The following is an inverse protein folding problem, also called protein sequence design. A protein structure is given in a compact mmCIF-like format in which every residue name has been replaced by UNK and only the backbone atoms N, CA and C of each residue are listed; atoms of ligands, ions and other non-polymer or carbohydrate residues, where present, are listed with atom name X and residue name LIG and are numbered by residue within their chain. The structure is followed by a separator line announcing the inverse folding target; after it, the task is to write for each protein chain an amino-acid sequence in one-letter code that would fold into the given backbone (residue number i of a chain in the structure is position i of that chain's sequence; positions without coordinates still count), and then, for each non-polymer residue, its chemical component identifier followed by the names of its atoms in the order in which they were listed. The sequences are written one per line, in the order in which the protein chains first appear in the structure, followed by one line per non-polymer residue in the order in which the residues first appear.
data_IF_293165167603
#
_entry.id   IF_293165167603
#
_cell.length_a   1.000
_cell.length_b   1.000
_cell.length_c   1.000
_cell.angle_alpha   90.00
_cell.angle_beta   90.00
_cell.angle_gamma   90.00
#
_symmetry.space_group_name_H-M   'P 1'
#
loop_
_entity.id
_entity.type
_entity.pdbx_description
1 polymer ?
#
# COMPACT_ATOMS: atom_id res chain seq x y z
N UNK A 1 -59.92 40.35 -12.08
CA UNK A 1 -59.20 40.71 -13.28
C UNK A 1 -57.64 40.69 -13.48
N UNK A 2 -57.25 39.98 -13.87
CA UNK A 2 -57.17 39.36 -15.17
C UNK A 2 -55.65 38.78 -15.46
N UNK A 3 -55.56 37.09 -15.56
CA UNK A 3 -54.22 36.84 -16.66
C UNK A 3 -53.06 36.89 -16.63
N UNK A 4 -52.15 36.04 -16.20
CA UNK A 4 -51.85 35.14 -17.07
C UNK A 4 -50.14 35.31 -18.15
N UNK A 5 -49.45 34.43 -18.33
CA UNK A 5 -48.41 34.32 -19.56
C UNK A 5 -47.36 34.31 -19.56
N UNK A 6 -46.35 32.86 -19.23
CA UNK A 6 -45.94 32.08 -20.34
C UNK A 6 -45.11 33.22 -21.40
N UNK A 7 -43.82 32.21 -20.93
CA UNK A 7 -42.70 32.13 -21.74
C UNK A 7 -41.17 31.24 -21.25
N UNK A 8 -41.28 30.06 -20.97
CA UNK A 8 -40.65 29.32 -22.42
C UNK A 8 -39.28 29.95 -23.18
N UNK A 9 -38.15 29.43 -22.53
CA UNK A 9 -37.09 28.88 -23.76
C UNK A 9 -36.40 27.83 -23.35
N UNK A 10 -37.35 26.82 -24.06
CA UNK A 10 -36.69 25.87 -24.41
C UNK A 10 -35.99 25.47 -25.67
N UNK A 11 -34.91 24.76 -25.91
CA UNK A 11 -34.04 24.49 -26.73
C UNK A 11 -32.48 25.25 -26.94
N UNK A 12 -31.54 24.62 -26.92
CA UNK A 12 -30.82 23.30 -27.75
C UNK A 12 -29.35 23.09 -27.46
N UNK A 13 -28.87 22.27 -26.79
CA UNK A 13 -27.53 21.76 -26.99
C UNK A 13 -27.43 20.80 -25.87
N UNK A 14 -27.87 18.94 -25.87
CA UNK A 14 -27.89 18.00 -26.97
C UNK A 14 -25.80 17.75 -27.18
N UNK A 15 -25.83 16.52 -26.30
CA UNK A 15 -24.38 16.20 -26.80
C UNK A 15 -23.84 15.91 -25.69
N UNK A 16 -23.36 14.73 -24.75
CA UNK A 16 -22.83 13.56 -24.01
C UNK A 16 -23.34 12.67 -23.41
N UNK A 17 -24.23 11.95 -23.60
CA UNK A 17 -25.13 10.78 -23.64
C UNK A 17 -24.77 9.88 -24.42
N UNK A 18 -23.63 9.76 -25.13
CA UNK A 18 -23.43 8.21 -25.72
C UNK A 18 -22.05 7.71 -26.34
N UNK A 19 -21.58 7.15 -24.82
CA UNK A 19 -20.30 6.77 -24.35
C UNK A 19 -20.03 4.90 -23.63
N UNK A 20 -21.24 4.97 -23.08
CA UNK A 20 -21.82 3.49 -22.32
C UNK A 20 -22.62 2.51 -23.12
N UNK A 21 -22.11 2.42 -24.60
CA UNK A 21 -23.28 0.69 -25.00
C UNK A 21 -22.47 0.33 -26.47
N UNK A 22 -20.96 -0.15 -26.42
CA UNK A 22 -20.57 -1.10 -27.11
C UNK A 22 -18.88 -2.03 -26.52
N UNK A 23 -19.63 -2.57 -25.50
CA UNK A 23 -18.84 -3.77 -25.28
C UNK A 23 -19.28 -5.02 -25.12
N UNK A 24 -20.21 -5.79 -25.98
CA UNK A 24 -20.39 -7.16 -25.78
C UNK A 24 -20.76 -7.32 -27.52
N UNK A 25 -20.53 -8.76 -27.80
CA UNK A 25 -19.92 -9.52 -28.72
C UNK A 25 -18.82 -9.73 -29.64
N UNK A 26 -18.00 -10.45 -29.06
CA UNK A 26 -17.26 -11.39 -29.94
C UNK A 26 -16.61 -12.51 -28.44
N UNK A 27 -16.62 -13.12 -28.08
CA UNK A 27 -17.25 -14.29 -29.07
C UNK A 27 -16.75 -15.72 -27.97
N UNK A 28 -17.57 -16.68 -27.98
CA UNK A 28 -17.01 -18.25 -26.82
C UNK A 28 -15.87 -18.45 -27.39
N UNK A 29 -14.85 -18.79 -26.98
CA UNK A 29 -13.49 -19.26 -27.33
C UNK A 29 -12.64 -19.58 -26.38
N UNK A 30 -12.31 -20.53 -25.69
CA UNK A 30 -11.78 -21.79 -24.79
C UNK A 30 -10.67 -20.91 -23.64
N UNK A 31 -11.70 -21.73 -22.70
CA UNK A 31 -10.74 -21.73 -21.67
C UNK A 31 -9.46 -22.45 -21.48
N UNK A 32 -8.38 -22.57 -22.58
CA UNK A 32 -7.34 -22.99 -22.47
C UNK A 32 -6.41 -22.61 -21.10
N UNK A 33 -6.62 -23.96 -20.20
CA UNK A 33 -5.91 -24.25 -18.66
C UNK A 33 -4.73 -24.06 -19.27
N UNK A 34 -4.31 -22.49 -18.47
CA UNK A 34 -2.42 -22.50 -18.50
C UNK A 34 -2.28 -22.98 -17.17
N UNK A 35 -2.52 -24.56 -17.25
CA UNK A 35 -1.18 -25.64 -16.46
C UNK A 35 -0.16 -25.91 -16.98
N UNK A 36 0.67 -24.93 -17.19
CA UNK A 36 1.78 -25.39 -17.62
C UNK A 36 2.48 -25.66 -16.53
N UNK A 37 2.15 -26.40 -15.74
CA UNK A 37 2.87 -26.84 -14.21
C UNK A 37 3.91 -27.34 -15.25
N UNK A 38 5.12 -26.43 -14.66
CA UNK A 38 6.38 -27.21 -15.42
C UNK A 38 6.76 -28.08 -14.47
N UNK A 39 7.18 -29.32 -15.32
CA UNK A 39 7.79 -30.61 -13.88
C UNK A 39 9.17 -30.60 -13.98
N UNK A 40 9.34 -29.39 -12.74
CA UNK A 40 10.68 -28.87 -12.80
C UNK A 40 11.14 -27.98 -11.12
N UNK A 41 9.81 -27.75 -10.10
CA UNK A 41 9.75 -27.41 -8.77
C UNK A 41 9.70 -28.36 -8.08
N UNK A 42 11.09 -29.23 -8.15
CA UNK A 42 11.81 -30.03 -7.31
C UNK A 42 11.82 -28.98 -5.60
N UNK A 43 11.52 -29.52 -4.93
CA UNK A 43 11.35 -28.51 -3.37
C UNK A 43 13.20 -28.43 -3.32
N UNK A 44 13.48 -27.43 -4.15
CA UNK A 44 15.09 -26.88 -3.77
C UNK A 44 15.46 -26.63 -2.36
N UNK A 45 15.80 -27.12 -1.43
CA UNK A 45 16.47 -26.51 -0.30
C UNK A 45 16.68 -25.12 -0.50
N UNK A 46 15.41 -24.39 -0.09
CA UNK A 46 15.88 -22.79 0.04
C UNK A 46 17.18 -22.73 1.57
N UNK A 47 18.61 -22.46 0.52
CA UNK A 47 19.65 -21.90 1.17
C UNK A 47 19.23 -20.57 2.02
N UNK A 48 19.44 -21.15 3.41
CA UNK A 48 19.25 -19.58 4.16
C UNK A 48 19.82 -18.35 3.92
N UNK A 49 19.48 -17.25 3.67
CA UNK A 49 19.99 -16.16 3.03
C UNK A 49 20.55 -15.59 4.14
N UNK A 50 22.02 -15.60 3.83
CA UNK A 50 23.11 -15.25 4.70
C UNK A 50 22.92 -14.07 5.93
N UNK A 51 22.32 -13.55 7.08
CA UNK A 51 22.22 -12.61 7.51
C UNK A 51 23.36 -11.40 7.48
N UNK A 52 23.05 -10.42 6.45
CA UNK A 52 24.30 -9.38 6.32
C UNK A 52 24.76 -9.10 7.87
N UNK A 53 25.67 -8.78 8.00
CA UNK A 53 26.11 -8.12 9.18
C UNK A 53 25.66 -6.81 9.39
N UNK A 54 24.80 -6.84 10.78
CA UNK A 54 24.05 -5.65 11.00
C UNK A 54 24.64 -4.57 11.44
N UNK A 55 25.38 -3.47 11.01
CA UNK A 55 26.26 -2.28 11.19
C UNK A 55 25.03 -1.36 11.64
N UNK A 56 25.17 -1.35 12.64
CA UNK A 56 24.51 0.92 13.56
C UNK A 56 23.69 0.41 14.09
N UNK A 57 22.69 0.40 14.72
CA UNK A 57 21.38 0.74 14.95
C UNK A 57 21.11 -0.70 16.15
N UNK A 58 20.26 0.10 17.11
CA UNK A 58 19.95 -0.63 18.45
C UNK A 58 18.58 -1.88 18.21
N UNK A 59 18.02 -1.43 16.99
CA UNK A 59 17.10 -3.02 16.08
C UNK A 59 17.87 -3.30 14.98
N UNK A 60 17.94 -4.83 14.97
CA UNK A 60 18.48 -5.87 13.56
C UNK A 60 17.31 -5.53 12.92
N UNK A 61 17.34 -4.52 11.83
CA UNK A 61 16.36 -4.58 10.48
C UNK A 61 17.17 -5.65 9.05
N UNK A 62 16.13 -6.61 8.75
CA UNK A 62 16.79 -7.30 7.57
C UNK A 62 16.83 -5.69 6.27
N UNK A 63 18.70 -6.17 5.89
CA UNK A 63 18.82 -5.15 4.55
C UNK A 63 17.03 -4.69 3.20
N UNK A 64 16.90 -6.28 3.38
CA UNK A 64 15.50 -6.31 2.23
C UNK A 64 14.49 -5.18 2.72
N UNK A 65 14.19 -5.43 3.97
CA UNK A 65 13.04 -5.06 4.79
C UNK A 65 13.38 -3.53 4.83
N UNK A 66 14.62 -2.83 4.95
CA UNK A 66 14.78 -1.45 5.06
C UNK A 66 15.14 -0.70 3.62
N UNK A 67 15.33 -1.72 2.30
CA UNK A 67 15.07 -1.03 1.13
C UNK A 67 13.92 -1.24 0.64
N UNK A 68 13.14 -2.21 1.08
CA UNK A 68 11.49 -2.06 0.97
C UNK A 68 10.93 -0.55 1.09
N UNK A 69 10.84 -0.69 2.23
CA UNK A 69 10.69 0.87 3.06
C UNK A 69 11.27 1.94 2.55
N UNK A 70 12.65 1.97 1.92
CA UNK A 70 13.16 3.14 1.38
C UNK A 70 12.45 3.13 -0.20
N UNK A 71 12.72 2.20 -0.72
CA UNK A 71 11.78 2.37 -2.09
C UNK A 71 10.13 2.90 -2.14
N UNK A 72 9.06 2.52 -1.27
CA UNK A 72 7.61 2.58 -0.84
C UNK A 72 7.79 4.46 -0.48
N UNK A 73 8.83 4.90 0.67
CA UNK A 73 8.74 6.24 0.94
C UNK A 73 9.59 6.87 -0.04
N UNK A 74 10.21 6.64 -1.06
CA UNK A 74 10.62 7.40 -1.96
C UNK A 74 9.49 7.93 -3.39
N UNK A 75 8.67 6.44 -3.06
CA UNK A 75 7.17 7.01 -4.26
C UNK A 75 6.44 8.35 -4.22
N UNK A 76 6.30 8.26 -2.76
CA UNK A 76 5.79 9.33 -2.51
C UNK A 76 6.23 10.75 -2.34
N UNK A 77 7.66 10.69 -2.06
CA UNK A 77 8.56 11.83 -1.52
C UNK A 77 9.28 12.59 -2.83
N UNK A 78 9.01 12.08 -4.28
CA UNK A 78 9.62 12.10 -5.39
C UNK A 78 10.64 11.57 -6.37
N UNK A 79 11.21 10.42 -5.48
CA UNK A 79 12.48 9.77 -5.82
C UNK A 79 13.52 10.50 -6.41
N UNK A 80 13.81 11.37 -5.46
CA UNK A 80 15.50 12.19 -5.31
C UNK A 80 16.67 11.40 -4.94
N UNK A 81 17.81 11.59 -5.33
CA UNK A 81 18.89 11.47 -4.26
C UNK A 81 18.24 11.90 -2.35
N UNK A 82 17.81 13.25 -2.52
CA UNK A 82 17.53 14.00 -1.24
C UNK A 82 16.59 13.32 -1.14
N UNK A 83 15.65 12.28 -1.43
CA UNK A 83 14.29 11.48 -0.91
C UNK A 83 14.89 10.40 -0.49
N UNK A 84 15.56 9.75 -1.00
CA UNK A 84 16.67 8.61 -0.72
C UNK A 84 17.46 8.74 0.73
N UNK A 85 18.31 9.67 1.01
CA UNK A 85 18.79 10.38 2.00
C UNK A 85 17.70 10.63 3.56
N UNK A 86 16.78 11.76 2.86
CA UNK A 86 15.79 11.71 4.10
C UNK A 86 14.94 9.83 4.21
N UNK A 87 14.31 9.24 3.72
CA UNK A 87 13.82 8.02 3.36
C UNK A 87 15.09 6.72 4.03
N UNK A 88 15.83 7.12 4.24
CA UNK A 88 16.95 6.27 4.93
C UNK A 88 17.39 6.41 6.08
N UNK A 89 17.21 7.77 6.60
CA UNK A 89 17.26 8.58 7.64
C UNK A 89 16.02 8.00 8.87
N UNK A 90 14.96 7.87 8.17
CA UNK A 90 13.58 7.82 8.41
C UNK A 90 13.30 6.34 9.06
N UNK A 91 14.02 5.26 8.03
CA UNK A 91 14.12 3.43 8.31
C UNK A 91 14.79 3.47 9.68
N UNK A 92 16.00 4.38 9.41
CA UNK A 92 17.26 4.08 10.73
C UNK A 92 16.20 4.30 11.73
N UNK A 93 15.49 5.32 12.06
CA UNK A 93 14.69 6.56 13.18
C UNK A 93 13.96 5.21 13.77
N UNK A 94 13.23 5.07 12.89
CA UNK A 94 12.20 3.84 13.40
C UNK A 94 13.00 2.50 14.18
N UNK A 95 13.97 2.09 13.24
CA UNK A 95 15.01 0.69 14.08
C UNK A 95 15.52 1.09 15.38
N UNK A 96 15.55 2.45 16.30
CA UNK A 96 15.78 2.83 17.41
C UNK A 96 14.69 2.54 18.48
N UNK A 97 13.59 3.00 17.79
CA UNK A 97 12.00 2.96 18.62
C UNK A 97 11.77 1.50 18.78
N UNK A 98 11.55 0.64 17.95
CA UNK A 98 10.75 -0.40 17.37
C UNK A 98 11.31 -1.41 17.27
N UNK A 99 11.52 -2.72 17.64
CA UNK A 99 12.37 -3.57 16.88
C UNK A 99 11.71 -4.68 16.03
N UNK A 100 12.40 -4.97 14.76
CA UNK A 100 12.30 -5.41 14.03
C UNK A 100 10.58 -6.45 13.62
N UNK A 101 10.36 -7.56 14.69
CA UNK A 101 8.93 -8.37 14.96
C UNK A 101 7.98 -7.27 15.28
N UNK A 102 7.92 -6.76 16.37
CA UNK A 102 6.70 -5.31 16.15
C UNK A 102 6.30 -4.46 14.92
N UNK A 103 7.23 -4.61 14.09
CA UNK A 103 7.49 -3.80 12.89
C UNK A 103 6.73 -4.59 12.14
N UNK A 104 7.50 -5.51 11.08
CA UNK A 104 6.75 -6.26 10.90
C UNK A 104 4.90 -7.05 11.24
N UNK A 105 4.81 -7.35 12.57
CA UNK A 105 3.56 -7.41 12.98
C UNK A 105 2.71 -6.40 12.19
N UNK A 106 3.09 -5.13 12.74
CA UNK A 106 2.61 -3.69 12.85
C UNK A 106 1.90 -3.57 10.77
N UNK A 107 3.20 -3.86 10.39
CA UNK A 107 2.73 -3.89 8.69
C UNK A 107 1.80 -4.86 8.23
N UNK A 108 1.48 -6.15 8.84
CA UNK A 108 0.81 -6.66 8.25
C UNK A 108 -0.33 -6.55 8.99
N UNK A 109 -0.53 -6.12 10.19
CA UNK A 109 -2.41 -5.89 10.72
C UNK A 109 -2.56 -4.32 9.49
N UNK A 110 -1.81 -3.48 9.15
CA UNK A 110 -2.08 -2.26 8.65
C UNK A 110 -2.86 -3.11 7.03
N UNK A 111 -1.90 -3.68 5.87
CA UNK A 111 -2.42 -4.20 5.26
C UNK A 111 -3.34 -5.27 5.26
N UNK A 112 -4.05 -6.18 6.28
CA UNK A 112 -5.12 -6.56 6.66
C UNK A 112 -5.85 -5.78 6.84
N UNK A 113 -5.82 -4.72 7.72
CA UNK A 113 -6.94 -3.43 7.96
C UNK A 113 -6.97 -2.74 6.74
N UNK A 114 -6.60 -2.72 5.65
CA UNK A 114 -6.52 -2.02 4.30
C UNK A 114 -7.56 -2.62 3.54
N UNK A 115 -8.38 -4.15 3.84
CA UNK A 115 -8.71 -4.60 2.77
C UNK A 115 -10.58 -4.57 3.58
N UNK A 116 -11.38 -4.64 2.05
CA UNK A 116 -13.15 -4.56 2.56
C UNK A 116 -13.00 -5.88 2.94
N UNK A 117 -14.34 -5.17 3.89
CA UNK A 117 -14.94 -6.45 4.68
C UNK A 117 -15.58 -6.86 6.29
N UNK A 118 -15.94 -7.46 6.52
CA UNK A 118 -16.07 -7.71 8.26
C UNK A 118 -15.29 -8.05 8.79
N UNK A 119 -14.26 -9.59 8.18
CA UNK A 119 -12.99 -9.80 8.67
C UNK A 119 -11.84 -8.75 8.82
N UNK A 120 -11.59 -7.55 7.88
CA UNK A 120 -11.21 -6.46 8.06
C UNK A 120 -11.01 -5.56 9.69
N UNK A 121 -12.70 -5.83 9.53
CA UNK A 121 -13.16 -4.91 10.80
C UNK A 121 -12.84 -5.70 12.17
N UNK A 122 -12.21 -6.74 12.29
CA UNK A 122 -12.04 -7.13 13.55
C UNK A 122 -10.31 -7.02 13.78
N UNK A 123 -9.92 -6.80 12.53
CA UNK A 123 -8.48 -6.16 12.72
C UNK A 123 -8.59 -4.93 13.36
N UNK A 124 -9.44 -3.84 12.86
CA UNK A 124 -9.68 -2.77 13.13
C UNK A 124 -9.90 -2.33 14.91
N UNK A 125 -10.47 -3.49 14.94
CA UNK A 125 -11.66 -3.13 16.04
C UNK A 125 -11.12 -3.95 17.04
N UNK A 126 -10.44 -4.84 16.92
CA UNK A 126 -9.36 -5.54 17.90
C UNK A 126 -7.92 -4.48 18.78
N UNK A 127 -8.38 -4.59 20.59
CA UNK A 127 -7.61 -3.79 20.97
C UNK A 127 -5.70 -3.95 20.68
N UNK A 128 -5.54 -4.56 20.87
CA UNK A 128 -3.98 -5.20 20.96
C UNK A 128 -3.42 -4.91 19.28
N UNK A 129 -4.42 -5.03 18.48
CA UNK A 129 -3.72 -4.57 16.75
C UNK A 129 -3.68 -3.60 17.35
N UNK A 130 -4.10 -1.99 17.60
CA UNK A 130 -4.38 -0.86 17.18
C UNK A 130 -3.20 -0.60 18.29
N UNK A 131 -2.91 -1.16 19.24
CA UNK A 131 -1.72 -0.97 20.47
C UNK A 131 -0.64 -0.81 19.58
N UNK A 132 -0.31 -2.05 18.37
CA UNK A 132 0.75 -2.39 17.83
C UNK A 132 1.32 -1.62 16.82
N UNK A 133 -0.05 -1.23 16.28
CA UNK A 133 -0.57 0.26 15.11
C UNK A 133 0.28 1.43 15.18
N UNK A 134 -0.29 1.95 16.64
CA UNK A 134 0.16 3.37 17.73
C UNK A 134 1.17 3.13 17.99
N UNK A 135 2.14 2.24 18.00
CA UNK A 135 3.75 2.10 18.52
C UNK A 135 4.11 2.44 17.27
N UNK A 136 3.82 1.88 15.95
CA UNK A 136 4.78 2.01 14.59
C UNK A 136 4.21 3.54 14.18
N UNK A 137 3.05 3.93 14.23
CA UNK A 137 2.32 5.34 13.66
C UNK A 137 3.54 6.25 15.28
N UNK A 138 3.68 6.09 15.93
CA UNK A 138 4.30 6.52 17.10
C UNK A 138 6.10 6.76 16.22
N UNK A 139 6.24 5.84 16.03
CA UNK A 139 7.98 6.05 15.39
C UNK A 139 7.60 6.76 14.04
N UNK A 140 7.21 6.57 13.54
CA UNK A 140 6.69 7.30 12.15
C UNK A 140 6.80 8.64 12.38
N UNK A 141 5.98 8.98 13.37
CA UNK A 141 6.01 10.42 13.86
C UNK A 141 7.45 10.94 13.92
N UNK A 142 8.12 10.65 15.04
CA UNK A 142 8.99 11.10 15.09
C UNK A 142 10.80 10.67 13.93
N UNK A 143 10.07 10.05 13.42
CA UNK A 143 11.15 9.72 12.02
C UNK A 143 11.10 11.32 11.33
N UNK A 144 9.66 11.56 11.35
CA UNK A 144 9.39 12.42 10.29
C UNK A 144 10.00 13.58 10.35
N UNK A 145 9.55 14.14 12.24
CA UNK A 145 10.05 15.07 12.35
C UNK A 145 11.96 15.80 12.39
N UNK A 146 12.39 13.88 12.81
CA UNK A 146 13.43 13.75 12.70
C UNK A 146 14.53 14.26 11.30
N UNK A 147 13.58 13.62 10.28
CA UNK A 147 14.47 13.15 9.11
C UNK A 147 13.90 14.39 8.08
N UNK A 148 12.98 14.61 7.85
CA UNK A 148 11.91 15.61 7.24
C UNK A 148 12.04 16.75 7.36
N UNK A 149 11.90 17.67 8.61
CA UNK A 149 12.18 19.05 9.06
C UNK A 149 13.56 19.37 9.19
#
# INVERSE_FOLDING_TARGET
MTMANTRSVRTAKAGHLAAVLMFTLLGAGGVLAQETLSPGLTAGARKPVPKAPTSGLINDYPTAARADYVFACMIVNGQTRQALEKCSCSIDTIATIMPYERYEEAETIMSVSQVAGQQAELFRNTGLFRDIVADLHRAQAEAEVTCFY
#
